data_IF_405859189444
#
_entry.id   IF_405859189444
#
_cell.length_a   1.000
_cell.length_b   1.000
_cell.length_c   1.000
_cell.angle_alpha   90.00
_cell.angle_beta   90.00
_cell.angle_gamma   90.00
#
_symmetry.space_group_name_H-M   'P 1'
#
loop_
_entity.id
_entity.type
_entity.pdbx_description
1 polymer ?
#
# COMPACT_ATOMS: atom_id res chain seq x y z
N UNK A 1 -14.40 -3.41 13.77
CA UNK A 1 -13.24 -2.58 12.92
C UNK A 1 -11.91 -3.19 13.08
N UNK A 2 -11.07 -4.12 13.96
CA UNK A 2 -9.73 -4.99 13.59
C UNK A 2 -10.32 -6.25 13.10
N UNK A 3 -11.35 -6.57 13.30
CA UNK A 3 -12.23 -8.32 12.81
C UNK A 3 -12.16 -7.97 11.33
N UNK A 4 -13.09 -6.90 10.74
CA UNK A 4 -13.58 -6.88 9.85
C UNK A 4 -12.13 -6.52 8.83
N UNK A 5 -11.01 -5.85 9.55
CA UNK A 5 -9.76 -5.71 8.69
C UNK A 5 -9.07 -7.34 8.52
N UNK A 6 -9.25 -8.24 9.61
CA UNK A 6 -8.17 -9.32 9.56
C UNK A 6 -9.28 -10.43 8.27
N UNK A 7 -10.32 -10.27 8.23
CA UNK A 7 -11.11 -11.04 7.10
C UNK A 7 -11.14 -10.57 5.71
N UNK A 8 -10.89 -9.06 5.48
CA UNK A 8 -10.85 -8.71 4.47
C UNK A 8 -8.90 -8.93 4.22
N UNK A 9 -8.37 -9.37 4.94
CA UNK A 9 -6.76 -9.18 4.81
C UNK A 9 -6.61 -10.57 4.43
N UNK A 10 -7.60 -11.82 5.04
CA UNK A 10 -7.13 -13.42 4.86
C UNK A 10 -7.78 -13.54 3.14
N UNK A 11 -9.29 -12.88 3.10
CA UNK A 11 -9.85 -13.23 1.62
C UNK A 11 -8.40 -13.02 0.54
N UNK A 12 -7.56 -11.82 0.59
CA UNK A 12 -6.15 -11.40 -0.19
C UNK A 12 -5.61 -11.85 -0.13
N UNK A 13 -5.13 -12.35 1.13
CA UNK A 13 -3.14 -13.14 1.51
C UNK A 13 -3.99 -14.60 1.37
N UNK A 14 -4.99 -15.19 1.21
CA UNK A 14 -5.48 -16.73 1.01
C UNK A 14 -5.22 -16.98 -0.36
N UNK A 15 -5.37 -15.81 -1.14
CA UNK A 15 -5.62 -15.74 -2.76
C UNK A 15 -4.42 -16.01 -3.54
N UNK A 16 -3.71 -16.93 -4.05
CA UNK A 16 -2.17 -17.03 -4.84
C UNK A 16 -2.22 -15.68 -5.93
N UNK A 17 -3.06 -15.58 -6.73
CA UNK A 17 -3.49 -14.21 -6.85
C UNK A 17 -2.73 -13.29 -7.03
N UNK A 18 -3.20 -12.67 -6.02
CA UNK A 18 -2.82 -11.52 -5.15
C UNK A 18 -1.45 -11.38 -3.96
N UNK A 19 -1.44 -12.45 -3.52
CA UNK A 19 -0.22 -12.64 -2.72
C UNK A 19 0.37 -13.89 -2.53
N UNK A 20 1.83 -14.25 -2.70
CA UNK A 20 2.44 -15.08 -2.81
C UNK A 20 3.77 -15.15 -2.03
N UNK A 21 3.83 -15.75 -1.18
CA UNK A 21 4.44 -16.13 0.15
C UNK A 21 3.88 -15.25 1.22
N UNK A 22 4.66 -14.14 1.84
CA UNK A 22 4.39 -13.61 2.78
C UNK A 22 4.26 -12.11 2.65
N UNK A 23 4.16 -11.70 1.27
CA UNK A 23 3.79 -9.83 0.77
C UNK A 23 2.58 -9.58 0.82
N UNK A 24 2.58 -8.13 0.62
CA UNK A 24 1.05 -7.30 0.71
C UNK A 24 1.13 -6.80 2.16
N UNK A 25 0.34 -6.00 2.43
CA UNK A 25 0.03 -5.05 3.66
C UNK A 25 -2.07 -4.61 3.46
N UNK A 26 -2.17 -4.91 4.90
CA UNK A 26 -3.43 -4.03 5.07
C UNK A 26 -3.59 -3.08 5.93
N UNK A 27 -4.06 -1.87 5.89
CA UNK A 27 -4.67 -1.23 6.91
C UNK A 27 -5.99 -0.42 7.13
N UNK A 28 -6.23 -0.15 8.44
CA UNK A 28 -7.68 0.85 8.60
C UNK A 28 -7.26 2.13 9.14
N UNK A 29 -7.54 3.16 8.97
CA UNK A 29 -7.46 4.24 10.17
C UNK A 29 -8.55 4.73 10.19
N UNK A 30 -8.69 5.72 11.17
CA UNK A 30 -9.46 6.84 11.63
C UNK A 30 -8.96 8.04 11.75
N UNK A 31 -9.40 9.33 12.43
CA UNK A 31 -8.65 10.40 12.35
C UNK A 31 -7.57 10.42 12.93
N UNK A 32 -6.89 9.78 13.93
CA UNK A 32 -5.43 10.19 14.60
C UNK A 32 -5.29 8.76 14.89
N UNK A 33 -5.50 7.30 14.54
CA UNK A 33 -4.91 6.53 14.71
C UNK A 33 -4.49 5.58 13.35
N UNK A 34 -3.88 4.56 12.97
CA UNK A 34 -3.54 3.72 12.00
C UNK A 34 -3.47 2.56 12.67
N UNK A 35 -3.86 1.90 11.98
CA UNK A 35 -3.52 -0.19 12.22
C UNK A 35 -3.07 -0.78 11.41
N UNK A 36 -1.63 -0.96 11.15
CA UNK A 36 -0.68 -1.53 10.13
C UNK A 36 -0.57 -2.66 10.47
N UNK A 37 -0.79 -3.56 9.42
CA UNK A 37 0.24 -4.96 9.58
C UNK A 37 1.03 -5.07 9.97
N UNK A 38 1.95 -5.75 10.93
CA UNK A 38 2.33 -5.99 11.70
C UNK A 38 4.12 -6.83 10.78
N UNK A 39 5.35 -6.26 10.88
CA UNK A 39 5.93 -6.88 9.93
C UNK A 39 6.24 -8.40 10.74
N UNK A 40 6.50 -9.60 9.67
CA UNK A 40 6.29 -11.18 10.48
C UNK A 40 5.28 -11.74 10.37
N UNK A 41 3.93 -11.02 10.36
CA UNK A 41 2.75 -11.69 10.04
C UNK A 41 2.36 -12.19 8.39
N UNK A 42 1.63 -12.71 8.24
CA UNK A 42 1.21 -13.27 6.93
C UNK A 42 -0.14 -12.74 7.30
N UNK A 43 -0.74 -12.06 5.59
CA UNK A 43 -2.18 -11.45 5.40
C UNK A 43 -3.32 -12.83 5.22
N UNK A 44 -2.73 -13.89 5.35
CA UNK A 44 -3.96 -15.47 5.52
C UNK A 44 -3.92 -15.43 6.16
N UNK A 45 -3.16 -15.18 7.90
CA UNK A 45 -3.15 -15.52 9.09
C UNK A 45 -3.19 -14.84 9.79
N UNK A 46 -3.51 -13.42 9.46
CA UNK A 46 -3.12 -12.25 10.54
C UNK A 46 -4.56 -12.35 11.81
N UNK A 47 -4.02 -11.75 12.94
CA UNK A 47 -5.09 -11.55 13.44
C UNK A 47 -4.96 -10.20 14.60
N UNK A 48 -6.34 -9.89 14.77
CA UNK A 48 -6.18 -8.90 15.36
C UNK A 48 -4.65 -7.95 16.38
N UNK A 49 -4.20 -8.75 17.15
CA UNK A 49 -3.07 -8.50 18.15
C UNK A 49 -1.93 -8.10 16.82
N UNK A 50 -2.16 -8.38 15.47
CA UNK A 50 -0.95 -8.28 14.86
C UNK A 50 -0.61 -7.35 14.26
N UNK A 51 -1.90 -6.43 14.10
CA UNK A 51 -1.93 -5.43 13.41
C UNK A 51 -1.08 -4.08 14.88
N UNK A 52 -0.41 -3.42 14.39
CA UNK A 52 0.30 -2.26 14.95
C UNK A 52 -0.07 -1.00 15.05
N UNK A 53 -0.61 -0.67 16.30
CA UNK A 53 -1.59 0.91 16.05
C UNK A 53 -0.10 1.78 16.22
N UNK A 54 -0.73 2.96 15.38
CA UNK A 54 0.10 3.88 14.61
C UNK A 54 -0.50 5.53 15.23
N UNK A 55 0.19 6.26 15.79
CA UNK A 55 -0.16 7.88 16.08
C UNK A 55 0.13 8.52 14.75
N UNK A 56 -0.91 9.02 13.92
CA UNK A 56 -0.87 9.33 13.17
C UNK A 56 -0.27 11.18 13.04
N UNK A 57 -0.69 11.74 14.06
CA UNK A 57 0.15 13.03 14.33
C UNK A 57 1.62 12.76 14.10
N UNK A 58 1.77 11.54 15.00
CA UNK A 58 3.54 11.46 15.29
C UNK A 58 4.01 11.10 13.52
N UNK A 59 3.17 10.48 12.86
CA UNK A 59 3.56 9.63 11.16
C UNK A 59 3.27 11.20 10.48
N UNK A 60 2.89 11.99 10.78
CA UNK A 60 2.50 13.45 10.06
C UNK A 60 3.91 14.05 10.28
N UNK A 61 4.29 14.21 11.62
CA UNK A 61 5.64 14.83 11.93
C UNK A 61 7.10 14.46 10.98
N UNK A 62 7.04 12.95 10.79
CA UNK A 62 7.67 12.57 10.00
C UNK A 62 8.16 13.47 8.93
N UNK A 63 7.10 14.14 7.99
CA UNK A 63 7.54 14.35 6.65
C UNK A 63 7.93 16.09 7.02
N UNK A 64 7.48 16.25 8.26
CA UNK A 64 8.50 17.87 8.44
C UNK A 64 9.99 17.93 8.96
N UNK A 65 10.73 17.01 8.96
CA UNK A 65 11.91 16.56 9.57
C UNK A 65 12.90 16.26 7.68
N UNK A 66 14.08 16.93 8.64
CA UNK A 66 15.48 16.57 8.07
C UNK A 66 15.84 15.28 7.90
N UNK A 67 16.32 14.45 7.23
CA UNK A 67 16.94 13.36 6.90
C UNK A 67 17.63 13.34 6.72
N UNK A 68 18.74 12.58 6.76
CA UNK A 68 20.54 12.17 6.51
C UNK A 68 20.16 12.38 4.78
N UNK A 69 21.23 12.85 4.34
CA UNK A 69 21.37 12.74 2.56
C UNK A 69 21.69 11.21 2.31
N UNK A 70 23.07 10.48 2.93
CA UNK A 70 23.06 9.25 2.72
C UNK A 70 21.57 8.61 3.08
N UNK A 71 21.78 7.27 2.19
CA UNK A 71 20.67 6.73 2.25
C UNK A 71 20.38 5.28 3.13
N UNK A 72 21.51 4.90 4.06
CA UNK A 72 21.03 3.70 4.69
C UNK A 72 21.06 4.45 6.07
N UNK A 73 21.43 5.60 6.06
CA UNK A 73 21.61 6.48 7.57
C UNK A 73 20.02 7.31 7.45
N UNK A 74 19.58 7.86 6.68
CA UNK A 74 17.94 7.95 5.92
C UNK A 74 16.90 6.71 6.76
N UNK A 75 17.24 5.62 5.60
CA UNK A 75 16.31 4.50 5.88
C UNK A 75 16.18 4.08 7.85
N UNK A 76 17.57 4.10 8.30
CA UNK A 76 17.51 3.73 9.45
C UNK A 76 16.47 5.22 10.66
N UNK A 77 16.77 6.48 10.59
CA UNK A 77 16.79 7.47 10.83
C UNK A 77 15.06 7.03 10.91
N UNK A 78 14.46 6.80 9.79
CA UNK A 78 12.59 6.68 9.55
C UNK A 78 12.60 5.45 10.05
N UNK A 79 13.13 4.67 10.57
CA UNK A 79 12.85 3.59 10.81
C UNK A 79 12.63 3.75 12.47
N UNK A 80 13.55 4.27 12.90
CA UNK A 80 13.50 4.95 14.00
C UNK A 80 12.23 5.74 14.50
N UNK A 81 11.90 7.03 13.84
CA UNK A 81 10.90 7.81 13.98
C UNK A 81 9.87 6.89 13.75
N UNK A 82 9.03 6.17 12.75
CA UNK A 82 8.43 5.11 12.51
C UNK A 82 8.35 4.55 14.08
N UNK A 83 9.28 3.70 14.36
CA UNK A 83 9.20 3.06 15.82
C UNK A 83 8.75 3.82 16.92
N UNK A 84 8.78 5.00 17.25
CA UNK A 84 8.36 5.99 17.83
C UNK A 84 7.30 6.46 17.52
N UNK A 85 6.59 6.59 16.29
CA UNK A 85 5.06 6.78 15.90
C UNK A 85 4.03 5.77 16.63
N UNK A 86 4.70 5.03 17.04
CA UNK A 86 3.68 3.19 17.96
C UNK A 86 2.45 4.31 18.57
N UNK A 87 1.16 3.72 19.00
CA UNK A 87 0.58 3.97 20.25
C UNK A 87 1.38 3.71 21.66
N UNK A 88 0.58 3.81 22.71
CA UNK A 88 0.97 3.50 23.84
C UNK A 88 0.61 2.31 23.79
N UNK A 89 1.73 1.46 24.20
CA UNK A 89 1.79 -0.94 24.66
C UNK A 89 1.59 -1.41 23.57
N UNK A 90 2.35 -0.60 22.14
CA UNK A 90 2.43 -1.43 20.75
C UNK A 90 4.15 -1.57 21.28
N UNK A 91 5.13 -0.93 21.50
CA UNK A 91 6.37 -1.51 21.78
C UNK A 91 7.43 -2.59 21.55
N UNK A 92 6.12 -3.47 21.47
CA UNK A 92 7.07 -5.13 21.49
C UNK A 92 6.65 -5.01 19.38
N UNK A 93 5.97 -4.73 18.94
CA UNK A 93 5.35 -4.59 17.68
C UNK A 93 6.77 -4.04 16.81
N UNK A 94 6.70 -4.37 15.81
CA UNK A 94 7.38 -3.53 14.22
C UNK A 94 6.41 -3.26 13.36
N UNK A 95 5.90 -2.60 12.94
CA UNK A 95 5.15 -1.93 11.93
C UNK A 95 5.80 -2.54 10.25
N UNK A 96 4.32 -2.63 9.23
CA UNK A 96 5.36 -2.45 7.92
C UNK A 96 6.03 -1.59 8.01
N UNK A 97 7.14 -1.59 6.89
CA UNK A 97 7.64 -0.49 6.16
C UNK A 97 7.51 0.75 5.68
N UNK A 98 6.01 -0.35 5.27
CA UNK A 98 5.43 0.90 4.01
C UNK A 98 4.53 1.61 5.16
N UNK A 99 4.30 1.74 5.94
CA UNK A 99 2.97 2.19 7.21
C UNK A 99 3.28 4.04 6.62
N UNK A 100 4.15 4.37 6.15
CA UNK A 100 3.62 6.03 5.53
C UNK A 100 3.11 6.02 4.61
N UNK A 101 3.63 5.08 3.22
CA UNK A 101 2.73 4.59 2.50
C UNK A 101 0.63 4.66 2.88
N UNK A 102 -0.03 3.76 3.46
CA UNK A 102 -0.39 3.46 3.78
C UNK A 102 -1.41 4.67 4.75
N UNK A 103 -0.30 5.22 4.79
CA UNK A 103 -1.20 6.96 5.80
C UNK A 103 -1.22 7.99 5.16
N UNK A 104 -0.67 8.00 3.63
CA UNK A 104 -0.77 9.16 3.04
C UNK A 104 -2.29 8.95 2.27
N UNK A 105 -2.92 8.32 2.05
CA UNK A 105 -4.03 7.88 1.32
C UNK A 105 -5.22 8.84 2.22
N UNK A 106 -6.09 9.56 1.93
CA UNK A 106 -6.98 9.97 2.63
C UNK A 106 -8.14 8.72 2.93
N UNK A 107 -8.12 7.59 2.55
CA UNK A 107 -9.27 6.89 2.72
C UNK A 107 -8.77 5.92 3.88
N UNK A 108 -10.07 5.10 4.51
CA UNK A 108 -10.27 3.90 5.48
C UNK A 108 -9.12 3.25 5.37
N UNK A 109 -9.54 2.37 4.24
CA UNK A 109 -9.22 1.11 3.91
C UNK A 109 -7.61 1.09 3.20
N UNK A 110 -6.88 0.90 3.02
CA UNK A 110 -5.15 0.10 1.89
C UNK A 110 -5.51 -0.78 2.11
N UNK A 111 -5.23 -1.44 0.79
CA UNK A 111 -4.32 -2.58 0.57
C UNK A 111 -3.28 -2.95 -0.20
N UNK A 112 -2.20 -2.94 0.00
CA UNK A 112 -0.82 -3.39 -1.20
C UNK A 112 -0.51 -4.51 -1.33
N UNK A 113 -0.63 -5.09 -2.08
CA UNK A 113 -0.82 -6.51 -2.92
C UNK A 113 0.37 -6.72 -4.18
N UNK A 114 0.51 -7.77 -4.52
CA UNK A 114 1.71 -7.59 -5.89
C UNK A 114 1.15 -9.00 -6.60
N UNK A 115 -0.59 -8.57 -7.47
CA UNK A 115 -0.85 -9.39 -7.99
C UNK A 115 0.34 -9.67 -9.50
N UNK A 116 0.28 -10.85 -10.23
CA UNK A 116 1.22 -11.57 -10.90
C UNK A 116 0.55 -11.13 -12.06
N UNK A 117 -0.64 -10.47 -12.41
CA UNK A 117 -1.54 -9.81 -13.51
C UNK A 117 -0.74 -8.21 -13.66
N UNK A 118 -0.92 -7.59 -12.57
CA UNK A 118 -0.14 -6.24 -12.42
C UNK A 118 1.34 -6.48 -11.98
N UNK A 119 1.97 -7.17 -12.08
CA UNK A 119 3.17 -6.91 -12.25
C UNK A 119 3.79 -7.46 -13.93
N UNK A 120 2.71 -7.91 -14.25
CA UNK A 120 3.30 -8.38 -15.53
C UNK A 120 3.03 -6.97 -16.54
N UNK A 121 2.31 -5.58 -15.87
CA UNK A 121 2.39 -4.47 -16.46
C UNK A 121 3.39 -4.16 -15.89
N UNK A 122 3.69 -3.88 -14.24
CA UNK A 122 4.64 -2.88 -13.51
C UNK A 122 5.68 -3.09 -14.29
N UNK A 123 5.97 -4.33 -14.54
CA UNK A 123 7.38 -4.82 -14.92
C UNK A 123 8.02 -4.54 -16.36
N UNK A 124 6.86 -4.33 -16.79
CA UNK A 124 7.00 -4.17 -18.97
C UNK A 124 7.47 -2.99 -19.06
N UNK A 125 7.97 -3.22 -20.10
CA UNK A 125 8.49 -1.98 -21.20
C UNK A 125 6.93 -1.26 -21.58
N UNK A 126 6.64 -0.05 -21.15
CA UNK A 126 5.45 1.02 -21.36
C UNK A 126 4.48 0.50 -20.90
N UNK A 127 4.54 0.31 -19.31
CA UNK A 127 3.52 -0.10 -19.08
C UNK A 127 2.93 0.98 -18.41
N UNK A 128 3.94 2.06 -17.60
CA UNK A 128 3.21 3.70 -17.94
C UNK A 128 1.97 4.35 -18.85
N UNK A 129 2.21 3.66 -19.93
CA UNK A 129 1.45 4.27 -21.12
C UNK A 129 0.17 3.49 -21.14
N UNK A 130 0.51 2.36 -20.82
CA UNK A 130 -0.44 1.49 -20.36
C UNK A 130 -1.23 1.50 -19.60
N UNK A 131 -0.75 1.54 -18.01
CA UNK A 131 -1.59 2.15 -17.11
C UNK A 131 -2.69 3.21 -17.56
N UNK A 132 -1.53 4.67 -18.14
CA UNK A 132 -2.88 5.57 -18.67
C UNK A 132 -3.68 5.23 -19.13
N UNK A 133 -3.80 4.82 -20.21
CA UNK A 133 -4.65 4.45 -21.47
C UNK A 133 -5.94 3.59 -20.45
N UNK A 134 -5.68 2.65 -19.38
CA UNK A 134 -6.68 1.70 -19.23
C UNK A 134 -7.33 1.97 -17.83
N UNK A 135 -6.51 2.79 -17.41
CA UNK A 135 -6.78 2.86 -15.86
C UNK A 135 -6.56 5.11 -15.45
N UNK A 136 -7.17 5.57 -16.42
CA UNK A 136 -6.85 7.23 -16.40
C UNK A 136 -7.17 7.81 -14.78
N UNK A 137 -7.73 7.15 -14.32
CA UNK A 137 -7.71 7.61 -12.51
C UNK A 137 -6.79 6.76 -11.77
N UNK A 138 -5.71 6.21 -12.67
CA UNK A 138 -4.82 5.32 -11.09
C UNK A 138 -3.70 6.24 -11.68
N UNK A 139 -2.83 6.43 -10.50
CA UNK A 139 -1.43 6.74 -10.15
C UNK A 139 -0.30 5.72 -10.50
N UNK A 140 0.49 5.96 -11.68
CA UNK A 140 1.61 5.56 -11.85
C UNK A 140 2.87 6.33 -10.89
N UNK A 141 3.52 5.61 -10.19
CA UNK A 141 5.00 5.63 -9.71
C UNK A 141 6.12 4.89 -10.42
N UNK A 142 6.74 5.48 -10.67
CA UNK A 142 8.13 5.03 -11.76
C UNK A 142 9.11 4.10 -10.44
N UNK A 143 9.89 3.61 -11.24
CA UNK A 143 10.69 2.25 -9.87
C UNK A 143 11.31 2.93 -9.39
N UNK A 144 11.33 3.07 -7.85
CA UNK A 144 12.40 3.50 -7.11
C UNK A 144 12.69 2.31 -5.46
N UNK A 145 13.40 2.78 -5.11
CA UNK A 145 13.95 2.11 -3.96
C UNK A 145 12.82 1.81 -2.86
N UNK A 146 12.33 1.09 -2.52
CA UNK A 146 11.54 0.71 -1.04
C UNK A 146 11.93 1.71 0.10
N UNK A 147 10.96 1.85 0.50
CA UNK A 147 11.05 2.94 1.78
C UNK A 147 10.78 4.46 1.61
N UNK A 148 11.69 5.36 2.44
CA UNK A 148 11.22 6.61 2.11
C UNK A 148 11.12 7.34 1.06
N UNK A 149 12.14 6.91 0.33
CA UNK A 149 12.35 7.57 -1.16
C UNK A 149 11.22 7.13 -2.13
N UNK A 150 10.18 6.01 -1.70
CA UNK A 150 9.38 5.84 -2.19
C UNK A 150 8.11 6.96 -1.63
N UNK A 151 8.32 6.53 -0.40
CA UNK A 151 6.89 7.22 -0.18
C UNK A 151 6.49 8.82 0.08
N UNK A 152 8.05 9.30 -0.39
CA UNK A 152 8.34 10.72 -0.59
C UNK A 152 7.97 10.96 -1.73
N UNK A 153 7.88 9.81 -2.90
CA UNK A 153 7.39 10.09 -4.21
C UNK A 153 6.30 10.22 -4.53
N UNK A 154 5.28 8.94 -4.02
CA UNK A 154 4.06 8.47 -3.71
C UNK A 154 2.94 9.83 -3.54
N UNK A 155 4.03 10.37 -2.18
CA UNK A 155 3.05 11.77 -1.25
C UNK A 155 2.99 13.02 -1.80
N UNK A 156 4.27 13.17 -3.28
CA UNK A 156 4.11 13.93 -4.58
C UNK A 156 3.15 13.38 -5.42
N UNK A 157 3.19 12.87 -5.86
CA UNK A 157 2.24 11.98 -6.73
C UNK A 157 0.67 12.34 -6.41
N UNK A 158 0.26 11.74 -5.06
CA UNK A 158 -1.14 12.14 -4.29
C UNK A 158 -1.56 13.21 -4.16
N UNK A 159 -0.32 13.92 -3.91
CA UNK A 159 -0.40 15.61 -3.70
C UNK A 159 -1.14 15.93 -5.34
N UNK A 160 -0.29 15.89 -5.93
CA UNK A 160 -0.85 16.26 -7.35
C UNK A 160 -2.19 16.04 -7.86
N UNK A 161 -1.88 14.72 -7.68
CA UNK A 161 -3.64 14.59 -7.94
C UNK A 161 -4.76 15.07 -7.29
N UNK A 162 -4.72 15.08 -6.01
CA UNK A 162 -5.77 15.76 -5.24
C UNK A 162 -5.71 17.19 -5.49
N UNK A 163 -4.55 17.99 -6.10
CA UNK A 163 -4.88 19.07 -6.80
C UNK A 163 -5.70 19.53 -7.88
N UNK A 164 -5.50 18.42 -8.69
CA UNK A 164 -5.70 18.56 -9.99
C UNK A 164 -6.85 17.90 -10.24
N UNK A 165 -7.49 17.19 -9.36
CA UNK A 165 -8.98 16.17 -9.22
C UNK A 165 -10.15 16.94 -8.04
N UNK A 166 -9.45 17.45 -6.98
CA UNK A 166 -10.39 17.41 -5.34
C UNK A 166 -11.01 16.51 -5.00
N UNK A 167 -10.18 15.07 -5.40
CA UNK A 167 -10.37 13.95 -4.77
C UNK A 167 -9.13 12.85 -4.45
N UNK A 168 -9.12 12.38 -3.62
CA UNK A 168 -8.07 11.55 -2.87
C UNK A 168 -8.25 9.94 -4.37
N UNK A 169 -6.84 9.93 -5.29
CA UNK A 169 -6.43 9.07 -6.00
C UNK A 169 -7.18 7.46 -4.61
N UNK A 170 -7.53 6.55 -5.90
CA UNK A 170 -7.86 5.06 -5.14
C UNK A 170 -7.02 3.68 -5.46
N UNK A 171 -6.20 3.94 -6.60
CA UNK A 171 -5.80 3.14 -7.26
C UNK A 171 -4.40 3.94 -7.62
N UNK A 172 -3.16 3.10 -7.18
CA UNK A 172 -1.70 3.77 -7.34
C UNK A 172 -1.00 2.40 -7.57
N UNK A 173 -0.58 2.37 -9.07
CA UNK A 173 0.41 1.48 -9.50
C UNK A 173 1.75 2.15 -9.33
N UNK A 174 3.22 0.88 -8.74
CA UNK A 174 4.74 1.06 -8.40
C UNK A 174 4.72 -0.17 -9.43
N UNK A 175 6.21 1.00 -10.26
CA UNK A 175 6.49 0.12 -11.07
C UNK A 175 7.76 -0.75 -10.60
N UNK A 176 7.65 -1.59 -11.01
CA UNK A 176 8.73 -3.19 -10.45
C UNK A 176 7.97 -3.67 -8.96
N UNK A 177 6.82 -2.89 -8.62
CA UNK A 177 6.54 -3.37 -7.44
C UNK A 177 5.59 -4.31 -7.22
N UNK A 178 4.20 -3.59 -7.45
CA UNK A 178 3.13 -3.77 -7.08
C UNK A 178 1.79 -3.12 -6.96
N UNK A 179 0.96 -2.57 -6.65
CA UNK A 179 -0.44 -1.91 -6.62
C UNK A 179 -0.81 -1.44 -5.01
N UNK A 180 -1.15 -0.10 -4.42
CA UNK A 180 -2.35 0.07 -3.48
C UNK A 180 -3.56 0.48 -4.35
N UNK A 181 -4.34 0.05 -3.31
CA UNK A 181 -5.96 0.37 -3.34
C UNK A 181 -6.53 1.02 -1.99
N UNK A 182 -7.38 1.70 -2.44
CA UNK A 182 -7.83 3.04 -1.19
C UNK A 182 -9.24 3.09 -1.11
N UNK A 183 -9.84 2.75 -0.03
CA UNK A 183 -11.34 2.86 -0.25
C UNK A 183 -12.22 3.38 1.30
N UNK A 184 -12.87 3.99 1.84
CA UNK A 184 -13.76 4.08 2.68
C UNK A 184 -14.64 2.74 3.21
N UNK A 185 -14.75 1.96 2.69
CA UNK A 185 -15.19 0.67 2.83
C UNK A 185 -14.44 -0.40 2.28
N UNK A 186 -14.90 -1.47 3.27
CA UNK A 186 -14.53 -3.36 2.24
C UNK A 186 -15.22 -3.50 1.33
N UNK A 187 -16.25 -3.18 1.28
CA UNK A 187 -16.98 -3.34 -0.38
C UNK A 187 -16.75 -2.69 -1.21
N UNK A 188 -16.47 -1.32 -1.48
CA UNK A 188 -16.14 -0.38 -2.22
C UNK A 188 -14.83 -0.55 -2.73
N UNK A 189 -13.51 -1.12 -1.81
CA UNK A 189 -12.08 -1.63 -1.82
C UNK A 189 -12.43 -2.97 -2.64
N UNK A 190 -13.69 -3.69 -2.20
CA UNK A 190 -13.48 -4.91 -3.33
C UNK A 190 -14.14 -5.02 -4.81
N UNK A 191 -15.01 -3.58 -5.01
CA UNK A 191 -14.94 -3.27 -6.15
C UNK A 191 -14.31 -2.75 -7.14
N UNK A 192 -13.43 -1.85 -6.70
CA UNK A 192 -12.44 -1.46 -6.74
C UNK A 192 -11.38 -1.98 -7.88
N UNK A 193 -11.03 -3.31 -6.41
CA UNK A 193 -10.13 -4.41 -6.80
C UNK A 193 -10.48 -5.50 -8.11
N UNK A 194 -11.67 -5.77 -8.03
CA UNK A 194 -12.49 -6.73 -8.69
C UNK A 194 -12.39 -5.98 -10.16
N UNK A 195 -12.45 -4.38 -10.63
CA UNK A 195 -12.43 -3.48 -11.45
C UNK A 195 -11.40 -3.97 -12.07
N UNK A 196 -10.00 -3.74 -11.23
CA UNK A 196 -8.95 -3.23 -11.97
C UNK A 196 -8.35 -5.33 -12.47
N UNK A 197 -9.03 -5.79 -11.96
CA UNK A 197 -8.52 -7.50 -11.82
C UNK A 197 -8.80 -7.86 -13.60
N UNK A 198 -10.24 -7.54 -13.84
CA UNK A 198 -11.09 -7.91 -14.52
C UNK A 198 -10.79 -7.13 -16.02
N UNK A 199 -10.28 -5.63 -15.92
CA UNK A 199 -9.64 -4.67 -16.63
C UNK A 199 -8.65 -5.26 -17.32
N UNK A 200 -7.75 -6.02 -16.56
CA UNK A 200 -6.04 -6.60 -16.90
C UNK A 200 -6.53 -7.97 -17.22
N UNK A 201 -7.65 -8.73 -17.11
CA UNK A 201 -7.91 -10.44 -17.72
C UNK A 201 -8.53 -9.74 -18.73
N UNK A 202 -9.45 -8.78 -19.03
CA UNK A 202 -9.66 -8.72 -20.27
C UNK A 202 -8.63 -8.26 -21.70
N UNK A 203 -7.26 -7.71 -20.98
CA UNK A 203 -6.61 -7.28 -22.41
C UNK A 203 -5.42 -8.52 -21.99
N UNK A 204 -5.31 -9.84 -21.50
CA UNK A 204 -4.48 -10.52 -20.99
C UNK A 204 -4.35 -11.48 -22.52
N UNK A 205 -3.57 -11.60 -23.34
CA UNK A 205 -4.07 -12.68 -24.81
C UNK A 205 -3.47 -14.03 -24.65
N UNK A 206 -2.34 -13.97 -23.91
CA UNK A 206 -1.51 -14.98 -23.24
C UNK A 206 -1.17 -15.30 -21.50
N UNK A 207 -2.23 -16.49 -21.49
CA UNK A 207 -1.98 -16.63 -19.57
C UNK A 207 -1.31 -17.82 -19.78
N UNK A 208 -0.25 -18.37 -18.63
CA UNK A 208 0.53 -19.28 -18.42
C UNK A 208 -0.21 -20.12 -17.88
N UNK A 209 0.16 -21.39 -18.15
CA UNK A 209 0.15 -22.95 -18.29
C UNK A 209 0.62 -23.04 -17.25
N UNK A 210 0.17 -23.04 -15.99
CA UNK A 210 0.89 -24.28 -14.59
C UNK A 210 0.50 -25.61 -14.65
N UNK A 211 -0.35 -26.33 -15.08
CA UNK A 211 -0.51 -27.70 -14.91
C UNK A 211 0.53 -28.40 -15.41
#
# INVERSE_FOLDING_TARGET
MLEALCEYSHRYGADPEFVLAGGGNTSYKDENNLWIKGSGSSLSTIRPEQFVKMDREKLALMWTKIYPADEDEREAAVLADMMASRAPGEESKRPSVETLLHDLFPQKYVLHVHPAKVNGVTCSQGGEAFVAELFPEAIWVPSTRPGYTLASLCREKLDAYRKQFSRGAKVLFLANHGIFFAADTVAELDAIVESVMDKLDAVIIRRPDFS
#
